data_IF_203910078106
#
_entry.id   IF_203910078106
#
_cell.length_a   1.000
_cell.length_b   1.000
_cell.length_c   1.000
_cell.angle_alpha   90.00
_cell.angle_beta   90.00
_cell.angle_gamma   90.00
#
_symmetry.space_group_name_H-M   'P 1'
#
loop_
_entity.id
_entity.type
_entity.pdbx_description
1 polymer ?
#
# COMPACT_ATOMS: atom_id res chain seq x y z
N UNK A 1 22.07 -0.43 1.31
CA UNK A 1 21.73 0.11 2.33
C UNK A 1 21.55 -1.63 3.03
N UNK A 2 21.67 -1.13 4.53
CA UNK A 2 21.29 -2.35 5.19
C UNK A 2 19.80 -2.68 5.50
N UNK A 3 19.59 -3.72 5.87
CA UNK A 3 18.02 -4.30 6.15
C UNK A 3 18.10 -3.79 7.17
N UNK A 4 16.88 -2.86 7.68
CA UNK A 4 16.39 -2.45 9.19
C UNK A 4 15.54 -3.54 9.52
N UNK A 5 15.73 -4.20 10.58
CA UNK A 5 14.82 -5.23 11.14
C UNK A 5 13.74 -4.46 12.37
N UNK A 6 12.12 -5.13 12.21
CA UNK A 6 11.97 -4.60 13.55
C UNK A 6 11.71 -5.68 15.04
N UNK A 7 12.27 -5.48 16.01
CA UNK A 7 12.51 -6.60 17.22
C UNK A 7 11.44 -7.45 17.00
N UNK A 8 12.12 -8.45 17.67
CA UNK A 8 10.81 -9.67 17.98
C UNK A 8 10.12 -9.32 18.81
N UNK A 9 8.39 -9.48 18.75
CA UNK A 9 7.73 -9.24 19.82
C UNK A 9 7.45 -7.73 19.93
N UNK A 10 7.75 -6.81 19.16
CA UNK A 10 7.33 -5.42 19.05
C UNK A 10 6.17 -5.23 18.08
N UNK A 11 4.92 -4.96 18.52
CA UNK A 11 3.67 -5.26 17.79
C UNK A 11 3.44 -4.24 17.16
N UNK A 12 4.15 -2.81 18.34
CA UNK A 12 3.38 -1.10 18.18
C UNK A 12 4.49 -0.83 16.88
N UNK A 13 5.95 -1.56 16.84
CA UNK A 13 6.66 -1.21 15.78
C UNK A 13 6.59 -1.31 13.94
N UNK A 14 5.59 -2.15 14.13
CA UNK A 14 5.10 -2.29 13.17
C UNK A 14 3.68 -1.91 12.34
N UNK A 15 3.44 -0.53 12.88
CA UNK A 15 2.25 0.46 12.73
C UNK A 15 1.74 0.52 11.48
N UNK A 16 2.77 1.29 10.63
CA UNK A 16 2.73 1.47 9.22
C UNK A 16 2.26 0.32 8.63
N UNK A 17 3.43 -0.95 8.88
CA UNK A 17 2.47 -2.24 7.58
C UNK A 17 1.37 -2.20 8.24
N UNK A 18 0.89 -2.41 9.80
CA UNK A 18 -0.19 -3.14 10.03
C UNK A 18 -1.76 -2.21 9.47
N UNK A 19 -1.32 -0.49 9.19
CA UNK A 19 -1.91 -0.03 8.46
C UNK A 19 -2.25 -0.06 7.01
N UNK A 20 -1.03 -0.14 6.57
CA UNK A 20 -1.49 -0.69 5.19
C UNK A 20 -1.86 -1.76 4.41
N UNK A 21 -1.88 -2.92 5.47
CA UNK A 21 -2.64 -4.48 4.81
C UNK A 21 -4.13 -3.93 6.20
N UNK A 22 -3.73 -3.34 6.37
CA UNK A 22 -5.49 -2.99 6.64
C UNK A 22 -6.88 -2.24 5.52
N UNK A 23 -5.74 -1.21 5.01
CA UNK A 23 -6.32 -0.44 3.67
C UNK A 23 -6.30 -1.28 2.85
N UNK A 24 -5.68 -2.22 2.29
CA UNK A 24 -5.40 -3.64 1.19
C UNK A 24 -6.99 -4.02 1.65
N UNK A 25 -6.67 -4.83 2.80
CA UNK A 25 -8.14 -6.19 3.03
C UNK A 25 -9.32 -5.19 2.94
N UNK A 26 -9.63 -4.00 3.64
CA UNK A 26 -10.82 -3.10 3.38
C UNK A 26 -11.36 -2.49 2.29
N UNK A 27 -10.37 -2.16 2.01
CA UNK A 27 -11.01 -1.17 0.69
C UNK A 27 -10.90 -1.73 -0.86
N UNK A 28 -9.57 -2.66 -0.71
CA UNK A 28 -9.50 -3.52 -2.11
C UNK A 28 -9.63 -4.66 -2.25
N UNK A 29 -9.44 -5.38 -1.25
CA UNK A 29 -9.66 -6.91 -1.74
C UNK A 29 -10.77 -7.22 -1.23
N UNK A 30 -11.60 -6.62 0.07
CA UNK A 30 -13.21 -7.16 0.12
C UNK A 30 -13.98 -6.82 -1.21
N UNK A 31 -13.70 -6.27 -2.18
CA UNK A 31 -14.50 -5.95 -3.49
C UNK A 31 -14.10 -6.48 -4.40
N UNK A 32 -12.96 -7.59 -4.01
CA UNK A 32 -12.43 -7.98 -5.60
C UNK A 32 -12.83 -9.45 -5.53
N UNK A 33 -13.00 -9.69 -7.04
CA UNK A 33 -13.70 -10.99 -7.17
C UNK A 33 -12.22 -11.92 -6.97
N UNK A 34 -12.82 -13.10 -7.05
CA UNK A 34 -11.14 -14.09 -6.27
C UNK A 34 -11.61 -15.48 -7.20
N UNK A 35 -12.52 -15.80 -8.31
CA UNK A 35 -13.06 -17.38 -8.26
C UNK A 35 -12.07 -18.22 -8.39
N UNK A 36 -10.66 -18.23 -8.25
CA UNK A 36 -9.50 -18.96 -7.93
C UNK A 36 -7.80 -18.32 -8.30
N UNK A 37 -7.49 -19.22 -7.66
CA UNK A 37 -6.06 -18.35 -6.96
C UNK A 37 -5.19 -17.19 -7.88
N UNK A 38 -5.10 -17.91 -9.34
CA UNK A 38 -4.71 -16.85 -10.37
C UNK A 38 -5.00 -15.45 -10.81
N UNK A 39 -6.51 -15.68 -10.88
CA UNK A 39 -7.46 -14.32 -10.98
C UNK A 39 -6.98 -13.65 -9.81
N UNK A 40 -7.26 -14.26 -8.40
CA UNK A 40 -6.89 -13.23 -6.95
C UNK A 40 -5.71 -12.85 -7.00
N UNK A 41 -4.36 -13.48 -7.25
CA UNK A 41 -2.54 -12.67 -7.60
C UNK A 41 -2.95 -11.68 -8.86
N UNK A 42 -3.88 -11.85 -9.84
CA UNK A 42 -3.49 -10.61 -11.09
C UNK A 42 -4.43 -9.74 -10.30
N UNK A 43 -5.94 -9.76 -9.49
CA UNK A 43 -6.41 -8.77 -8.74
C UNK A 43 -6.16 -7.48 -7.94
N UNK A 44 -5.13 -8.86 -6.92
CA UNK A 44 -4.20 -8.22 -6.05
C UNK A 44 -2.79 -7.10 -6.46
N UNK A 45 -2.01 -7.68 -7.59
CA UNK A 45 -1.52 -6.92 -8.30
C UNK A 45 -2.24 -5.34 -8.96
N UNK A 46 -3.50 -5.58 -9.66
CA UNK A 46 -4.35 -4.43 -9.69
C UNK A 46 -4.14 -3.72 -8.61
N UNK A 47 -5.06 -4.00 -7.63
CA UNK A 47 -5.02 -3.56 -6.40
C UNK A 47 -3.72 -2.49 -6.27
N UNK A 48 -2.66 -3.37 -6.10
CA UNK A 48 -1.78 -2.67 -5.68
C UNK A 48 -1.11 -1.24 -6.45
N UNK A 49 -1.23 -1.60 -8.09
CA UNK A 49 -1.32 -0.22 -8.90
C UNK A 49 -2.38 0.52 -8.44
N UNK A 50 -3.49 0.55 -8.48
CA UNK A 50 -4.46 1.63 -7.41
C UNK A 50 -4.06 2.36 -6.35
N UNK A 51 -3.67 1.60 -5.83
CA UNK A 51 -3.47 1.63 -4.57
C UNK A 51 -2.09 2.87 -4.60
N UNK A 52 -0.93 2.58 -5.48
CA UNK A 52 0.58 3.28 -5.66
C UNK A 52 -0.31 4.84 -6.62
N UNK A 53 -1.51 4.63 -7.94
CA UNK A 53 -1.79 5.98 -8.40
C UNK A 53 -2.71 6.40 -7.71
N UNK A 54 -3.68 6.28 -7.43
CA UNK A 54 -5.03 7.21 -7.26
C UNK A 54 -5.54 7.18 -5.88
N UNK A 55 -4.79 6.07 -4.93
CA UNK A 55 -5.58 6.06 -3.33
C UNK A 55 -5.21 7.50 -2.72
N UNK A 56 -6.34 8.15 -2.38
CA UNK A 56 -5.84 9.21 -1.49
C UNK A 56 -5.29 9.19 0.04
N UNK A 57 -3.96 9.63 0.14
CA UNK A 57 -3.65 9.99 1.31
C UNK A 57 -3.12 11.47 2.05
N UNK A 58 -4.08 11.42 3.44
CA UNK A 58 -4.08 12.99 3.95
C UNK A 58 -2.63 13.43 4.31
N UNK A 59 -1.91 12.77 4.51
CA UNK A 59 -0.48 12.88 5.19
C UNK A 59 0.60 13.36 4.09
N UNK A 60 -0.61 12.67 2.62
CA UNK A 60 0.85 13.39 1.31
C UNK A 60 -0.38 14.67 0.47
N UNK A 61 -1.31 14.90 1.64
CA UNK A 61 -2.41 16.39 0.83
C UNK A 61 -3.09 15.49 0.19
N UNK A 62 -3.60 14.63 0.28
CA UNK A 62 -4.37 13.92 -0.75
C UNK A 62 -4.06 13.40 -2.30
N UNK A 63 -2.88 13.46 -2.25
CA UNK A 63 -1.98 12.83 -3.56
C UNK A 63 -1.97 11.59 -3.07
N UNK A 64 -1.34 10.75 -4.09
CA UNK A 64 -1.39 9.26 -4.51
C UNK A 64 -0.05 9.39 -3.96
N UNK A 65 0.69 8.07 -3.43
CA UNK A 65 1.32 7.39 -3.71
C UNK A 65 2.94 8.15 -4.70
N UNK A 66 2.68 7.40 -6.11
CA UNK A 66 3.19 7.54 -7.17
C UNK A 66 3.18 9.47 -7.17
N UNK A 67 2.34 10.03 -6.94
CA UNK A 67 2.08 11.32 -7.65
C UNK A 67 3.23 12.07 -6.39
N UNK A 68 3.13 11.81 -5.02
CA UNK A 68 4.04 12.51 -4.61
C UNK A 68 5.05 11.90 -4.75
N UNK A 69 5.72 10.85 -4.79
CA UNK A 69 7.37 10.83 -5.57
C UNK A 69 7.50 11.67 -6.80
N UNK A 70 6.68 11.32 -7.69
CA UNK A 70 6.96 12.51 -9.15
C UNK A 70 7.25 13.87 -8.58
N UNK A 71 6.32 14.07 -7.66
CA UNK A 71 6.62 16.31 -7.27
C UNK A 71 7.85 15.86 -6.55
N UNK A 72 8.16 15.08 -5.46
CA UNK A 72 9.33 14.77 -4.67
C UNK A 72 10.51 15.11 -5.62
N UNK A 73 10.63 14.34 -6.52
CA UNK A 73 11.95 14.37 -7.43
C UNK A 73 11.61 15.57 -8.44
N UNK A 74 10.87 15.96 -8.90
CA UNK A 74 10.70 17.44 -9.41
C UNK A 74 11.28 18.45 -8.81
N UNK A 75 11.33 18.32 -7.72
CA UNK A 75 11.47 19.47 -6.61
C UNK A 75 13.27 19.28 -6.65
N UNK A 76 14.20 18.57 -6.69
CA UNK A 76 15.30 18.41 -6.96
C UNK A 76 15.99 18.66 -8.00
#
# INVERSE_FOLDING_TARGET
MEPVTTPVCSPQSNGMAKSFVRTMKRDYIAFMLKPDGETALANLAQAFVHYNEHHPHSALGYRSPREFRRLAISST
#
